data_IF_369182922165
#
_entry.id   IF_369182922165
#
_cell.length_a   1.000
_cell.length_b   1.000
_cell.length_c   1.000
_cell.angle_alpha   90.00
_cell.angle_beta   90.00
_cell.angle_gamma   90.00
#
_symmetry.space_group_name_H-M   'P 1'
#
loop_
_entity.id
_entity.type
_entity.pdbx_description
1 polymer ?
#
# COMPACT_ATOMS: atom_id res chain seq x y z
N UNK A 1 -27.02 3.53 0.77
CA UNK A 1 -25.93 3.55 0.04
C UNK A 1 -26.22 3.77 -1.23
N UNK A 2 -25.25 4.07 -2.14
CA UNK A 2 -25.17 4.00 -3.62
C UNK A 2 -24.41 3.45 -4.38
N UNK A 3 -24.55 2.92 -5.47
CA UNK A 3 -23.58 2.55 -6.35
C UNK A 3 -23.21 2.73 -7.94
N UNK A 4 -22.47 2.95 -8.38
CA UNK A 4 -21.85 3.54 -9.72
C UNK A 4 -21.14 2.87 -10.06
N UNK A 5 -21.58 2.57 -11.17
CA UNK A 5 -20.72 1.59 -12.02
C UNK A 5 -19.98 2.13 -13.24
N UNK A 6 -18.39 1.98 -13.33
CA UNK A 6 -17.22 2.74 -14.13
C UNK A 6 -16.83 2.07 -14.64
N UNK A 7 -16.70 1.70 -16.21
CA UNK A 7 -15.98 1.30 -17.34
C UNK A 7 -14.80 2.11 -17.23
N UNK A 8 -13.32 1.67 -16.78
CA UNK A 8 -11.95 2.13 -17.25
C UNK A 8 -10.85 1.35 -18.00
N UNK A 9 -10.57 1.50 -19.16
CA UNK A 9 -9.99 0.72 -19.81
C UNK A 9 -10.56 -0.53 -20.04
N UNK A 10 -10.37 -2.03 -19.55
CA UNK A 10 -11.14 -3.15 -19.78
C UNK A 10 -11.53 -3.69 -18.00
N UNK A 11 -11.12 -2.60 -17.17
CA UNK A 11 -11.95 -2.68 -15.83
C UNK A 11 -12.79 -2.37 -16.00
N UNK A 12 -13.62 -3.16 -14.70
CA UNK A 12 -14.97 -2.54 -13.89
C UNK A 12 -15.18 -2.37 -12.68
N UNK A 13 -14.93 -1.03 -12.39
CA UNK A 13 -15.14 -0.25 -10.96
C UNK A 13 -16.18 -0.20 -10.47
N UNK A 14 -16.63 -0.76 -9.58
CA UNK A 14 -18.18 -0.34 -8.23
C UNK A 14 -17.37 0.50 -7.69
N UNK A 15 -18.34 2.06 -7.35
CA UNK A 15 -17.78 2.78 -6.79
C UNK A 15 -19.38 2.83 -5.70
N UNK A 16 -19.14 2.37 -4.66
CA UNK A 16 -20.00 2.17 -3.40
C UNK A 16 -20.13 3.30 -2.26
N UNK A 17 -20.75 4.32 -2.69
CA UNK A 17 -21.14 5.29 -1.51
C UNK A 17 -21.94 5.30 -0.44
N UNK A 18 -21.44 5.02 1.35
CA UNK A 18 -21.90 5.49 2.20
C UNK A 18 -22.53 7.08 2.20
N UNK A 19 -23.60 7.74 2.81
CA UNK A 19 -24.20 8.82 3.00
C UNK A 19 -23.95 9.60 4.12
N UNK A 20 -23.15 10.90 4.37
CA UNK A 20 -23.24 11.63 3.27
C UNK A 20 -21.77 11.64 2.50
N UNK A 21 -21.39 11.69 1.97
CA UNK A 21 -20.25 11.88 1.17
C UNK A 21 -19.86 12.70 -0.27
N UNK A 22 -19.10 13.80 -0.27
CA UNK A 22 -18.72 14.86 -1.25
C UNK A 22 -18.90 14.43 -2.57
N UNK A 23 -19.79 15.09 -3.26
CA UNK A 23 -19.42 14.60 -4.72
C UNK A 23 -17.80 15.16 -5.26
N UNK A 24 -16.95 16.13 -4.67
CA UNK A 24 -15.60 16.72 -5.18
C UNK A 24 -14.94 15.54 -5.36
N UNK A 25 -14.94 14.51 -4.02
CA UNK A 25 -14.06 13.30 -4.01
C UNK A 25 -14.38 11.97 -4.31
N UNK A 26 -15.54 12.03 -4.69
CA UNK A 26 -16.39 10.98 -5.78
C UNK A 26 -15.40 11.53 -7.31
N UNK A 27 -15.06 12.62 -7.88
CA UNK A 27 -14.85 12.65 -9.03
C UNK A 27 -13.26 12.84 -9.14
N UNK A 28 -12.25 13.05 -7.88
CA UNK A 28 -10.95 12.94 -7.42
C UNK A 28 -10.56 11.01 -7.63
N UNK A 29 -11.15 10.60 -7.15
CA UNK A 29 -11.37 8.88 -7.22
C UNK A 29 -11.74 8.66 -8.83
N UNK A 30 -12.74 8.58 -9.43
CA UNK A 30 -12.98 8.24 -10.27
C UNK A 30 -11.99 8.87 -11.51
N UNK A 31 -11.35 10.05 -11.41
CA UNK A 31 -10.32 10.72 -12.36
C UNK A 31 -8.86 9.72 -12.07
N UNK A 32 -8.15 9.77 -10.77
CA UNK A 32 -7.73 8.60 -10.47
C UNK A 32 -7.57 7.44 -10.60
N UNK A 33 -8.84 6.42 -11.17
CA UNK A 33 -9.14 5.28 -11.40
C UNK A 33 -8.93 5.44 -12.84
N UNK A 34 -9.27 5.88 -13.57
CA UNK A 34 -8.90 6.16 -14.70
C UNK A 34 -7.46 6.53 -15.28
N UNK A 35 -6.42 7.14 -14.49
CA UNK A 35 -5.04 7.42 -14.75
C UNK A 35 -4.46 6.33 -14.43
N UNK A 36 -4.65 5.15 -13.59
CA UNK A 36 -4.08 4.44 -13.18
C UNK A 36 -4.48 3.20 -13.45
N UNK A 37 -5.93 3.02 -14.66
CA UNK A 37 -6.07 1.74 -14.89
C UNK A 37 -7.13 1.90 -16.22
N UNK A 38 -6.72 3.10 -16.84
CA UNK A 38 -7.05 3.20 -18.32
C UNK A 38 -6.24 2.61 -19.74
N UNK A 39 -5.45 2.55 -18.86
CA UNK A 39 -4.44 1.56 -20.02
C UNK A 39 -4.48 0.27 -19.97
N UNK A 40 -5.23 -0.48 -19.00
CA UNK A 40 -5.41 -2.00 -18.74
C UNK A 40 -6.10 -2.96 -19.35
N UNK A 41 -5.53 -3.71 -20.24
CA UNK A 41 -6.07 -4.83 -21.38
C UNK A 41 -6.82 -5.81 -20.83
N UNK A 42 -6.59 -6.01 -19.44
CA UNK A 42 -7.48 -7.61 -18.77
C UNK A 42 -8.58 -6.82 -17.82
N UNK A 43 -9.22 -7.82 -18.48
CA UNK A 43 -10.81 -7.89 -17.56
C UNK A 43 -10.43 -8.24 -16.10
N UNK A 44 -11.19 -7.12 -15.73
CA UNK A 44 -11.20 -7.30 -14.07
C UNK A 44 -12.21 -6.48 -13.45
N UNK A 45 -12.35 -6.92 -12.13
CA UNK A 45 -13.28 -5.83 -11.08
C UNK A 45 -13.02 -5.29 -10.26
N UNK A 46 -13.11 -4.12 -9.60
CA UNK A 46 -12.82 -3.93 -8.07
C UNK A 46 -14.11 -3.02 -7.90
N UNK A 47 -13.82 -2.83 -6.69
CA UNK A 47 -14.62 -2.30 -5.79
C UNK A 47 -14.11 -1.32 -4.41
N UNK A 48 -15.11 -0.03 -5.34
CA UNK A 48 -13.92 1.40 -4.12
C UNK A 48 -15.53 1.81 -3.22
N UNK A 49 -15.51 1.50 -2.09
CA UNK A 49 -15.68 1.65 -1.06
C UNK A 49 -15.44 3.16 -0.59
N UNK A 50 -16.88 4.29 -0.38
CA UNK A 50 -16.31 5.70 0.10
C UNK A 50 -17.23 5.74 1.71
N UNK A 51 -16.41 5.85 2.39
CA UNK A 51 -17.16 6.04 4.08
C UNK A 51 -16.72 7.27 4.35
N UNK A 52 -18.50 7.51 4.94
CA UNK A 52 -18.49 9.40 5.35
C UNK A 52 -16.93 9.35 6.09
N UNK A 53 -16.50 8.17 7.30
CA UNK A 53 -15.70 8.91 8.15
C UNK A 53 -14.57 6.85 8.65
N UNK A 54 -13.77 7.01 9.15
CA UNK A 54 -13.18 6.17 9.64
C UNK A 54 -14.00 5.15 10.32
N UNK A 55 -14.76 5.43 11.53
CA UNK A 55 -15.78 4.78 12.12
C UNK A 55 -16.46 3.98 11.32
N UNK A 56 -17.17 4.48 10.46
CA UNK A 56 -18.10 3.65 9.48
C UNK A 56 -17.54 2.50 8.63
N UNK A 57 -16.02 2.97 8.20
CA UNK A 57 -15.46 2.51 7.20
C UNK A 57 -14.69 1.01 8.50
N UNK A 58 -14.75 1.32 9.85
CA UNK A 58 -14.29 0.38 10.47
C UNK A 58 -15.39 -0.57 10.67
N UNK A 59 -16.39 -0.34 11.27
CA UNK A 59 -17.76 -0.60 11.49
C UNK A 59 -17.79 -1.90 10.66
N UNK A 60 -18.03 -1.38 9.33
CA UNK A 60 -18.02 -2.35 7.88
C UNK A 60 -16.61 -3.16 7.63
N UNK A 61 -15.79 -2.99 7.78
CA UNK A 61 -14.89 -3.74 7.59
C UNK A 61 -14.49 -4.90 8.83
N UNK A 62 -14.88 -4.65 9.69
CA UNK A 62 -15.14 -5.37 10.79
C UNK A 62 -15.80 -6.76 10.45
N UNK A 63 -17.05 -6.36 10.56
CA UNK A 63 -18.19 -7.15 9.91
C UNK A 63 -17.74 -7.84 9.07
N UNK A 64 -17.02 -7.74 7.40
CA UNK A 64 -16.78 -8.62 6.85
C UNK A 64 -15.65 -9.19 6.89
N UNK A 65 -14.60 -8.74 7.70
CA UNK A 65 -13.48 -9.47 8.36
C UNK A 65 -14.08 -10.45 8.92
N UNK A 66 -15.09 -10.84 10.02
CA UNK A 66 -15.35 -12.23 10.76
C UNK A 66 -16.49 -12.90 9.57
N UNK A 67 -17.35 -12.61 9.16
CA UNK A 67 -17.64 -13.35 7.84
C UNK A 67 -16.20 -13.97 6.62
N UNK A 68 -15.31 -13.51 6.86
CA UNK A 68 -13.99 -14.06 6.59
C UNK A 68 -13.42 -14.92 7.40
N UNK A 69 -13.50 -14.89 8.24
CA UNK A 69 -12.59 -15.11 9.12
C UNK A 69 -11.00 -14.76 9.63
N UNK A 70 -10.91 -13.45 8.78
CA UNK A 70 -9.71 -12.60 8.52
C UNK A 70 -9.57 -11.38 10.50
N UNK A 71 -8.84 -11.57 10.67
CA UNK A 71 -8.63 -10.41 11.52
C UNK A 71 -7.51 -9.19 11.14
N UNK A 72 -8.66 -7.97 11.38
CA UNK A 72 -7.71 -6.91 10.80
C UNK A 72 -7.21 -6.08 11.99
N UNK A 73 -5.73 -5.97 11.45
CA UNK A 73 -4.39 -5.58 12.47
C UNK A 73 -4.52 -4.25 12.82
N UNK A 74 -5.21 -3.23 11.92
CA UNK A 74 -4.74 -2.03 12.29
C UNK A 74 -5.62 -0.98 12.06
N UNK A 75 -5.88 0.14 12.69
CA UNK A 75 -6.82 0.70 12.92
C UNK A 75 -5.75 2.20 12.49
N UNK A 76 -6.48 3.74 11.89
CA UNK A 76 -6.08 4.79 12.13
C UNK A 76 -5.00 4.54 10.69
N UNK A 77 -5.17 3.89 9.53
CA UNK A 77 -4.70 4.09 8.32
C UNK A 77 -5.50 4.60 7.02
N UNK A 78 -4.72 5.22 6.34
CA UNK A 78 -4.97 6.90 5.20
C UNK A 78 -6.53 5.62 4.52
N UNK A 79 -6.34 4.57 4.03
CA UNK A 79 -6.92 3.82 3.41
C UNK A 79 -6.76 2.24 3.69
N UNK A 80 -7.62 1.30 3.37
CA UNK A 80 -7.54 -0.34 2.79
C UNK A 80 -7.47 -0.82 1.47
N UNK A 81 -6.79 -1.85 2.06
CA UNK A 81 -7.46 -2.96 0.75
C UNK A 81 -7.25 -4.73 1.03
N UNK A 82 -8.46 -5.26 0.66
CA UNK A 82 -8.38 -6.66 0.91
C UNK A 82 -9.01 -7.32 -0.28
N UNK A 83 -8.74 -8.62 -0.71
CA UNK A 83 -9.30 -9.23 -1.82
C UNK A 83 -9.95 -10.65 -1.33
N UNK A 84 -10.34 -10.90 0.15
CA UNK A 84 -10.40 -11.94 0.75
C UNK A 84 -11.83 -13.04 -0.01
N UNK A 85 -12.26 -12.01 -0.62
CA UNK A 85 -13.76 -13.41 -1.55
C UNK A 85 -12.91 -13.28 -2.73
N UNK A 86 -11.61 -13.03 -3.16
CA UNK A 86 -10.81 -13.15 -4.09
C UNK A 86 -11.67 -12.07 -5.09
N UNK A 87 -12.21 -11.10 -5.07
CA UNK A 87 -12.26 -9.88 -5.34
C UNK A 87 -11.66 -8.70 -4.80
N UNK A 88 -10.86 -7.37 -5.69
CA UNK A 88 -10.65 -6.59 -4.51
C UNK A 88 -11.09 -5.51 -4.22
N UNK A 89 -11.09 -5.16 -2.87
CA UNK A 89 -11.56 -3.95 -2.34
C UNK A 89 -10.48 -3.11 -1.93
N UNK A 90 -11.26 -1.50 -2.17
CA UNK A 90 -10.88 -0.58 -1.66
C UNK A 90 -11.82 0.30 -0.80
N UNK A 91 -11.16 0.63 0.33
CA UNK A 91 -11.99 1.09 1.39
C UNK A 91 -11.42 2.54 1.87
N UNK A 92 -11.98 3.38 1.57
CA UNK A 92 -11.73 5.15 2.03
C UNK A 92 -12.00 5.58 2.69
N UNK A 93 -11.74 5.95 3.36
CA UNK A 93 -12.47 6.99 4.92
C UNK A 93 -12.28 8.75 4.84
N UNK A 94 -13.11 8.98 3.70
CA UNK A 94 -13.44 10.24 3.36
C UNK A 94 -13.45 11.62 4.19
N UNK A 95 -13.62 11.76 5.28
CA UNK A 95 -13.35 12.56 6.19
C UNK A 95 -11.84 12.49 6.10
N UNK A 96 -11.68 11.68 7.10
CA UNK A 96 -9.69 11.48 6.89
C UNK A 96 -8.90 11.88 6.07
N UNK A 97 -9.02 11.14 4.87
CA UNK A 97 -8.65 11.59 3.46
C UNK A 97 -8.71 13.06 3.10
N UNK A 98 -9.52 13.69 3.50
CA UNK A 98 -10.16 15.23 3.09
C UNK A 98 -9.18 16.32 3.81
N UNK A 99 -9.19 15.47 4.85
CA UNK A 99 -8.18 16.07 6.02
C UNK A 99 -6.35 16.20 5.56
N UNK A 100 -6.08 15.95 4.53
CA UNK A 100 -4.78 15.74 4.08
C UNK A 100 -4.64 16.76 2.56
N UNK A 101 -3.65 17.18 2.68
CA UNK A 101 -3.55 17.90 1.37
C UNK A 101 -3.68 17.12 0.07
N UNK A 102 -4.06 17.74 -1.14
CA UNK A 102 -5.11 17.13 -2.50
C UNK A 102 -3.48 16.36 -3.14
N UNK A 103 -2.40 16.90 -3.13
CA UNK A 103 -1.39 15.84 -3.69
C UNK A 103 -1.33 14.62 -2.99
N UNK A 104 -0.98 14.68 -1.64
CA UNK A 104 -0.76 13.71 -0.63
C UNK A 104 -2.14 12.45 -0.85
N UNK A 105 -3.46 12.84 -0.81
CA UNK A 105 -4.64 12.14 -0.74
C UNK A 105 -4.90 11.68 -2.10
N UNK A 106 -4.50 12.41 -3.23
CA UNK A 106 -4.38 11.28 -4.70
C UNK A 106 -3.33 10.50 -4.64
N UNK A 107 -2.43 10.52 -3.81
CA UNK A 107 -1.40 9.54 -3.89
C UNK A 107 -1.49 8.38 -2.68
N UNK A 108 -2.05 8.82 -2.37
CA UNK A 108 -2.86 7.34 -1.36
C UNK A 108 -3.81 6.32 -2.15
N UNK A 109 -4.88 7.57 -2.73
CA UNK A 109 -5.90 7.04 -3.98
C UNK A 109 -5.28 5.52 -4.63
N UNK A 110 -4.17 6.72 -5.63
CA UNK A 110 -3.38 5.86 -6.52
C UNK A 110 -2.50 4.44 -6.25
N UNK A 111 -2.19 5.26 -5.25
CA UNK A 111 -1.48 3.30 -4.34
C UNK A 111 -2.70 2.44 -3.90
N UNK A 112 -3.38 2.24 -3.43
CA UNK A 112 -4.19 1.59 -3.03
C UNK A 112 -5.30 1.28 -4.72
N UNK A 113 -5.53 1.88 -5.79
CA UNK A 113 -5.88 1.40 -7.34
C UNK A 113 -4.73 0.64 -7.62
N UNK A 114 -3.82 0.69 -7.58
CA UNK A 114 -2.46 0.00 -7.79
C UNK A 114 -2.32 -1.24 -7.46
N UNK A 115 -2.96 -1.27 -5.67
CA UNK A 115 -2.42 -2.44 -5.21
C UNK A 115 -4.20 -3.46 -5.53
N UNK A 116 -5.09 -3.10 -5.59
CA UNK A 116 -6.38 -3.56 -6.41
C UNK A 116 -6.01 -4.48 -7.66
N UNK A 117 -5.14 -3.45 -8.40
CA UNK A 117 -4.74 -4.22 -9.63
C UNK A 117 -3.72 -5.68 -9.54
N UNK A 118 -2.33 -5.01 -8.87
CA UNK A 118 -1.49 -6.16 -8.57
C UNK A 118 -1.75 -7.20 -7.83
N UNK A 119 -2.59 -6.83 -6.84
CA UNK A 119 -2.36 -7.70 -5.49
C UNK A 119 -3.95 -8.23 -5.08
N UNK A 120 -4.89 -7.96 -6.31
CA UNK A 120 -6.33 -8.39 -6.08
C UNK A 120 -6.73 -9.89 -5.89
N UNK A 121 -5.49 -10.75 -5.50
CA UNK A 121 -6.12 -11.80 -5.67
C UNK A 121 -5.41 -12.83 -3.74
N UNK A 122 -6.48 -13.33 -3.78
CA UNK A 122 -6.37 -13.98 -2.08
C UNK A 122 -4.84 -14.72 -1.92
N UNK A 123 -3.91 -15.00 -3.11
CA UNK A 123 -2.49 -15.51 -2.63
C UNK A 123 -1.73 -14.47 -2.18
N UNK A 124 -1.97 -13.03 -2.46
CA UNK A 124 -1.13 -11.93 -1.81
C UNK A 124 -1.52 -11.15 -0.14
N UNK A 125 -2.65 -12.65 0.44
CA UNK A 125 -3.07 -12.41 1.51
C UNK A 125 -2.90 -13.71 2.56
N UNK A 126 -2.51 -14.87 1.81
CA UNK A 126 -1.77 -15.24 2.73
C UNK A 126 -0.05 -15.84 2.80
N UNK A 127 -0.07 -16.19 3.83
CA UNK A 127 1.39 -16.46 4.51
C UNK A 127 2.27 -17.42 3.75
N UNK A 128 3.59 -16.66 3.67
CA UNK A 128 4.51 -17.85 2.57
C UNK A 128 4.61 -18.98 3.73
N UNK A 129 5.31 -19.79 3.03
CA UNK A 129 5.15 -21.61 3.42
C UNK A 129 6.40 -21.09 4.26
N UNK A 130 6.65 -21.92 5.22
CA UNK A 130 7.71 -21.71 5.91
C UNK A 130 7.85 -21.44 7.52
N UNK A 131 8.58 -21.44 8.44
CA UNK A 131 8.60 -20.98 9.53
C UNK A 131 9.63 -19.59 9.99
N UNK A 132 8.92 -18.75 10.10
CA UNK A 132 9.75 -17.09 10.61
C UNK A 132 9.54 -16.87 12.03
N UNK A 133 10.63 -16.79 12.27
CA UNK A 133 11.15 -16.37 13.99
C UNK A 133 10.26 -15.15 14.21
N UNK A 134 9.92 -13.98 13.54
CA UNK A 134 9.34 -12.75 13.85
C UNK A 134 8.31 -12.40 12.95
N UNK A 135 6.98 -12.91 13.31
CA UNK A 135 6.06 -12.62 12.31
C UNK A 135 5.69 -11.26 12.27
N UNK A 136 5.76 -10.21 12.82
CA UNK A 136 5.85 -8.97 12.78
C UNK A 136 6.75 -8.34 11.52
N UNK A 137 7.95 -8.78 11.62
CA UNK A 137 8.84 -8.54 10.42
C UNK A 137 8.78 -9.30 9.37
N UNK A 138 8.13 -10.47 9.25
CA UNK A 138 7.19 -11.06 7.97
C UNK A 138 5.99 -10.34 7.57
N UNK A 139 5.36 -9.48 8.13
CA UNK A 139 4.24 -8.73 7.91
C UNK A 139 4.63 -7.38 6.85
N UNK A 140 5.74 -6.72 7.78
CA UNK A 140 6.70 -5.68 7.45
C UNK A 140 7.05 -6.12 6.08
N UNK A 141 7.58 -6.79 5.75
CA UNK A 141 8.62 -7.33 4.70
C UNK A 141 7.48 -7.74 3.32
N UNK A 142 6.06 -8.40 3.57
CA UNK A 142 5.21 -9.10 2.60
C UNK A 142 4.41 -7.41 2.53
N UNK A 143 4.36 -6.44 3.04
CA UNK A 143 3.73 -5.00 2.89
C UNK A 143 4.79 -4.47 2.20
N UNK A 144 6.13 -4.62 2.23
CA UNK A 144 7.18 -3.61 1.71
C UNK A 144 6.89 -4.65 0.56
N UNK A 145 7.32 -5.50 0.08
CA UNK A 145 7.27 -5.86 -1.16
C UNK A 145 6.26 -6.04 -2.31
N UNK A 146 4.63 -5.59 -2.01
CA UNK A 146 3.57 -4.92 -2.39
C UNK A 146 3.81 -3.86 -2.69
N UNK A 147 4.32 -2.56 -1.64
CA UNK A 147 4.43 -1.41 -1.92
C UNK A 147 5.61 -1.25 -3.00
N UNK A 148 6.67 -1.93 -3.19
CA UNK A 148 7.44 -1.58 -3.85
C UNK A 148 7.31 -2.03 -5.27
N UNK A 149 6.22 -3.21 -5.44
CA UNK A 149 5.99 -3.52 -6.90
C UNK A 149 4.94 -2.62 -7.37
N UNK A 150 3.99 -2.03 -6.39
CA UNK A 150 2.96 -0.73 -6.71
C UNK A 150 3.90 0.52 -7.81
N UNK A 151 4.52 0.44 -6.64
CA UNK A 151 5.57 1.58 -6.68
C UNK A 151 5.96 1.66 -7.99
N UNK A 152 6.87 0.82 -8.56
CA UNK A 152 7.34 0.40 -9.78
C UNK A 152 5.84 0.17 -10.73
N UNK A 153 5.18 -0.25 -10.77
CA UNK A 153 3.89 0.05 -11.66
C UNK A 153 3.29 1.41 -11.72
N UNK A 154 3.55 2.12 -10.87
CA UNK A 154 2.68 3.48 -11.00
C UNK A 154 3.46 3.99 -11.55
N UNK A 155 5.51 3.81 -11.30
CA UNK A 155 6.29 5.51 -12.22
C UNK A 155 6.43 4.54 -13.66
N UNK A 156 5.79 3.02 -14.03
CA UNK A 156 5.98 3.21 -14.88
C UNK A 156 4.53 4.09 -15.92
N UNK A 157 3.47 3.99 -14.96
CA UNK A 157 2.42 5.53 -15.87
C UNK A 157 3.09 6.23 -15.79
N UNK A 158 3.95 7.15 -15.31
CA UNK A 158 4.41 8.48 -14.92
C UNK A 158 3.48 9.11 -13.66
N UNK A 159 3.01 7.98 -13.25
CA UNK A 159 3.04 8.70 -11.79
C UNK A 159 3.98 8.29 -10.62
N UNK A 160 4.52 9.95 -10.64
CA UNK A 160 5.62 10.47 -9.76
C UNK A 160 5.70 11.27 -8.68
N UNK A 161 5.05 12.26 -8.50
CA UNK A 161 4.69 13.74 -8.13
C UNK A 161 3.79 13.29 -6.74
N UNK A 162 2.58 12.87 -7.20
CA UNK A 162 1.91 12.31 -5.91
C UNK A 162 2.08 11.65 -5.10
N UNK A 163 3.25 10.34 -5.34
CA UNK A 163 3.91 9.51 -4.83
C UNK A 163 4.46 10.51 -4.62
N UNK A 164 5.31 10.69 -4.46
CA UNK A 164 6.43 11.40 -3.61
C UNK A 164 5.85 12.28 -2.54
N UNK A 165 4.95 13.12 -2.59
CA UNK A 165 4.33 14.46 -1.70
C UNK A 165 3.15 12.97 -0.61
N UNK A 166 3.05 11.94 -0.43
CA UNK A 166 2.73 10.57 -0.63
C UNK A 166 3.53 9.82 0.95
N UNK A 167 4.96 9.76 0.19
CA UNK A 167 6.23 9.34 0.74
C UNK A 167 6.39 10.02 2.44
N UNK A 168 6.12 11.74 1.46
CA UNK A 168 7.00 12.62 2.12
C UNK A 168 5.87 12.93 3.64
N UNK A 169 5.09 12.85 3.42
CA UNK A 169 3.85 12.64 4.13
C UNK A 169 3.81 11.26 5.40
N UNK A 170 4.03 10.29 4.83
CA UNK A 170 4.61 8.82 6.08
C UNK A 170 5.50 8.95 6.24
N UNK A 171 6.70 9.45 6.01
CA UNK A 171 7.63 9.23 6.23
C UNK A 171 7.96 10.65 7.83
N UNK A 172 7.43 11.58 7.32
CA UNK A 172 6.78 12.60 8.49
C UNK A 172 6.30 12.15 9.79
N UNK A 173 5.36 11.19 9.61
CA UNK A 173 5.21 10.45 10.70
C UNK A 173 5.59 9.26 11.56
N UNK A 174 7.06 9.02 10.39
CA UNK A 174 7.81 7.74 11.21
C UNK A 174 8.61 8.06 12.97
N UNK A 175 8.31 7.50 13.59
CA UNK A 175 8.89 6.95 14.98
C UNK A 175 10.34 6.49 14.60
N UNK A 176 11.52 7.17 15.37
CA UNK A 176 12.89 6.92 15.17
C UNK A 176 13.35 5.27 15.63
N UNK A 177 12.47 4.64 16.30
CA UNK A 177 12.32 3.74 16.83
C UNK A 177 11.41 2.34 16.09
N UNK A 178 10.85 2.65 15.39
CA UNK A 178 9.78 1.87 14.75
C UNK A 178 10.71 1.21 13.61
N UNK A 179 11.71 -0.22 13.62
CA UNK A 179 11.77 -0.41 12.94
C UNK A 179 11.13 -1.26 11.65
N UNK A 180 9.91 -1.89 11.89
CA UNK A 180 9.18 -3.13 11.34
C UNK A 180 8.97 -1.72 10.26
N UNK A 181 7.93 -0.28 10.63
CA UNK A 181 7.47 0.64 9.39
C UNK A 181 8.75 1.12 8.90
N UNK A 182 9.78 1.25 9.35
CA UNK A 182 10.92 1.41 8.55
C UNK A 182 11.00 0.63 7.03
N UNK A 183 10.89 -0.80 7.63
CA UNK A 183 11.30 -1.64 6.60
C UNK A 183 9.96 -1.67 6.01
N UNK A 184 8.31 -1.76 6.07
CA UNK A 184 7.84 -1.56 5.32
C UNK A 184 8.16 -0.36 4.22
N UNK A 185 8.60 1.15 4.57
CA UNK A 185 8.44 2.25 4.19
C UNK A 185 9.96 1.87 3.16
N UNK A 186 10.45 1.12 3.04
CA UNK A 186 11.56 0.99 2.17
C UNK A 186 10.80 0.41 0.71
N UNK A 187 9.54 -0.53 0.52
CA UNK A 187 9.28 -1.01 -0.14
C UNK A 187 8.53 0.78 -1.36
N UNK A 188 7.42 1.40 -0.36
CA UNK A 188 7.05 2.75 -1.14
C UNK A 188 8.18 3.42 -0.99
N UNK A 189 9.25 3.86 -0.33
CA UNK A 189 10.01 4.99 -1.00
C UNK A 189 11.04 4.30 -2.30
N UNK A 190 11.45 3.37 -1.99
CA UNK A 190 12.75 2.84 -2.95
C UNK A 190 12.52 3.14 -4.78
N UNK A 191 10.92 2.70 -5.17
CA UNK A 191 10.65 3.00 -6.30
C UNK A 191 10.90 4.36 -7.10
N UNK A 192 11.26 5.29 -5.69
CA UNK A 192 11.19 6.84 -5.82
C UNK A 192 12.49 7.37 -5.46
N UNK A 193 13.11 6.88 -4.74
CA UNK A 193 14.53 7.01 -4.47
C UNK A 193 15.06 8.50 -4.74
N UNK A 194 15.43 8.41 -6.20
CA UNK A 194 15.89 9.75 -6.72
C UNK A 194 15.49 10.95 -6.87
N UNK A 195 13.79 10.79 -6.11
CA UNK A 195 12.94 12.17 -6.24
C UNK A 195 12.39 12.63 -4.84
N UNK A 196 13.03 11.60 -3.62
CA UNK A 196 12.77 12.00 -2.40
C UNK A 196 14.20 12.48 -1.72
N UNK A 197 13.89 13.84 -1.11
CA UNK A 197 15.20 14.55 -0.21
C UNK A 197 15.73 13.65 0.54
N UNK A 198 17.35 14.11 0.62
CA UNK A 198 18.32 13.20 1.39
C UNK A 198 18.05 13.16 2.73
N UNK A 199 17.58 14.34 3.44
CA UNK A 199 16.96 14.38 5.13
C UNK A 199 15.62 13.42 5.10
N UNK A 200 14.59 12.65 4.14
CA UNK A 200 13.99 12.11 4.09
C UNK A 200 14.78 10.41 4.20
N UNK A 201 15.31 10.29 3.05
CA UNK A 201 15.91 8.82 3.07
C UNK A 201 16.98 9.18 4.06
N UNK A 202 17.39 9.71 4.89
CA UNK A 202 18.11 9.62 6.39
C UNK A 202 17.72 8.72 7.35
N UNK A 203 16.44 9.20 7.45
CA UNK A 203 15.26 8.66 8.86
C UNK A 203 15.55 7.26 8.26
N UNK A 204 15.24 6.51 7.34
CA UNK A 204 15.01 5.29 7.27
C UNK A 204 16.45 4.42 6.97
N UNK A 205 17.41 5.49 6.59
CA UNK A 205 19.24 4.93 6.95
C UNK A 205 19.69 4.86 8.35
N UNK A 206 18.79 5.70 9.21
CA UNK A 206 18.99 5.74 10.76
C UNK A 206 18.43 4.87 11.00
N UNK A 207 17.53 4.45 10.96
CA UNK A 207 16.55 3.32 11.65
C UNK A 207 16.47 2.01 11.25
N UNK A 208 17.36 2.06 9.78
CA UNK A 208 18.13 0.46 9.75
C UNK A 208 19.41 0.59 9.96
N UNK A 209 19.86 1.35 10.28
CA UNK A 209 21.07 1.31 10.55
C UNK A 209 22.20 0.75 8.61
N UNK A 210 21.21 1.11 7.95
CA UNK A 210 21.79 0.57 6.35
C UNK A 210 21.59 1.95 5.31
N UNK A 211 22.79 2.00 4.45
CA UNK A 211 22.90 2.92 3.59
C UNK A 211 21.78 2.81 2.69
N UNK A 212 20.98 3.28 1.69
CA UNK A 212 19.64 3.12 1.25
C UNK A 212 20.21 2.70 -0.07
N UNK A 213 20.93 2.42 -0.91
CA UNK A 213 21.65 1.85 -1.91
C UNK A 213 21.74 0.57 -2.11
N UNK A 214 22.36 0.34 -0.92
CA UNK A 214 22.48 -1.35 -0.37
C UNK A 214 20.69 -1.92 -0.37
N UNK A 215 19.77 -1.33 0.22
CA UNK A 215 18.30 -1.01 0.68
C UNK A 215 17.87 -1.95 -0.91
N UNK A 216 18.40 -0.86 -1.81
CA UNK A 216 17.96 -0.58 -2.94
C UNK A 216 18.23 -1.63 -4.33
N UNK A 217 19.67 -1.86 -3.92
CA UNK A 217 20.43 -3.15 -4.80
C UNK A 217 19.66 -4.13 -4.43
N UNK A 218 19.03 -4.89 -2.87
CA UNK A 218 18.50 -5.97 -2.53
C UNK A 218 17.38 -6.40 -3.24
N UNK A 219 16.22 -4.93 -3.17
CA UNK A 219 15.15 -5.11 -4.08
C UNK A 219 15.10 -5.24 -5.34
N UNK A 220 16.24 -4.77 -5.96
CA UNK A 220 16.47 -4.89 -7.38
C UNK A 220 16.66 -6.42 -7.13
N UNK A 221 17.91 -7.20 -6.93
CA UNK A 221 17.85 -8.46 -7.00
C UNK A 221 16.59 -9.60 -6.75
N UNK A 222 15.94 -9.05 -5.36
CA UNK A 222 14.55 -10.06 -5.38
C UNK A 222 13.98 -9.80 -6.64
N UNK A 223 13.83 -8.51 -7.11
CA UNK A 223 12.95 -8.65 -8.26
C UNK A 223 12.55 -9.51 -9.12
N UNK A 224 13.15 -9.91 -9.54
CA UNK A 224 13.23 -11.31 -10.85
C UNK A 224 13.07 -12.50 -10.43
N UNK A 225 12.82 -12.57 -8.78
CA UNK A 225 11.98 -13.72 -8.22
C UNK A 225 10.52 -13.88 -8.37
N UNK A 226 10.09 -15.06 -7.66
CA UNK A 226 8.26 -15.05 -7.51
C UNK A 226 8.12 -14.06 -6.60
N UNK A 227 6.55 -14.25 -5.84
CA UNK A 227 6.83 -13.53 -4.86
C UNK A 227 7.14 -13.53 -3.79
N UNK A 228 6.83 -14.84 -3.47
CA UNK A 228 6.54 -15.33 -1.90
C UNK A 228 8.61 -15.47 -1.78
N UNK A 229 9.65 -15.73 -2.87
CA UNK A 229 10.56 -15.83 -2.65
C UNK A 229 11.19 -14.42 -2.20
N UNK A 230 10.72 -13.52 -3.09
CA UNK A 230 11.29 -11.83 -2.57
C UNK A 230 10.78 -11.98 -1.60
N UNK A 231 9.88 -12.18 -0.92
CA UNK A 231 9.04 -12.09 0.55
C UNK A 231 10.52 -12.77 1.43
N UNK A 232 10.48 -14.42 1.20
CA UNK A 232 11.11 -14.74 2.21
C UNK A 232 12.86 -14.23 1.89
N UNK A 233 13.51 -13.44 0.72
CA UNK A 233 14.60 -13.43 0.74
C UNK A 233 15.11 -12.17 1.22
N UNK A 234 14.04 -11.11 1.15
CA UNK A 234 13.93 -10.07 2.23
C UNK A 234 13.89 -10.10 3.49
N UNK A 235 13.21 -10.99 3.91
CA UNK A 235 13.04 -10.85 5.36
C UNK A 235 13.98 -11.62 5.66
N UNK A 236 15.02 -12.90 5.41
CA UNK A 236 16.83 -13.19 5.48
C UNK A 236 17.44 -12.10 5.71
N UNK A 237 17.44 -11.37 4.85
CA UNK A 237 17.96 -9.75 4.66
C UNK A 237 18.04 -8.69 6.03
N UNK A 238 16.08 -8.77 5.74
CA UNK A 238 16.30 -7.56 6.99
C UNK A 238 16.44 -7.80 8.56
N UNK A 239 16.07 -9.89 8.86
CA UNK A 239 15.99 -10.42 10.23
C UNK A 239 17.76 -10.33 10.60
N UNK A 240 18.84 -10.57 9.54
CA UNK A 240 20.16 -10.12 9.76
C UNK A 240 20.50 -8.59 10.23
N UNK A 241 19.99 -7.80 9.27
CA UNK A 241 20.18 -6.50 9.67
C UNK A 241 19.65 -6.34 10.98
N UNK A 242 18.46 -6.49 11.66
CA UNK A 242 18.02 -6.50 12.48
C UNK A 242 18.81 -7.43 14.13
N UNK A 243 19.73 -8.99 13.99
CA UNK A 243 20.52 -9.09 14.58
C UNK A 243 21.61 -8.32 15.09
N UNK A 244 22.43 -8.07 13.69
CA UNK A 244 23.55 -7.03 13.72
C UNK A 244 23.34 -5.57 14.81
N UNK A 245 22.02 -5.02 13.98
CA UNK A 245 21.91 -4.29 14.95
C UNK A 245 21.61 -3.61 16.43
N UNK A 246 21.13 -5.01 17.02
CA UNK A 246 20.83 -5.47 18.73
C UNK A 246 22.41 -5.49 19.01
N UNK A 247 23.24 -6.28 18.01
CA UNK A 247 24.64 -6.24 18.98
C UNK A 247 25.83 -4.94 19.04
N UNK A 248 25.48 -4.18 18.98
CA UNK A 248 25.80 -2.68 19.37
C UNK A 248 25.73 -2.24 19.95
#
# INVERSE_FOLDING_TARGET
MTTKVKKTGKARVYLIHYFPVENSIVSEVENTVDRVLGEESEEYVIYIYLYPSEEQLFSQLYLKALEHNVNVLAKNMLAYHEAWSGIPCIHLPVKELLELNKSTRLGVIEHEVAHAKLHGNIKYYLAPPGYFSDINLLYAVYCSVKDYEVGEYLKSRNIVETQVNFIDYILATLEPEDYYSAVKLCGLLLPYREKVSRTRISIIENILQQNILVLEKKYIEASQKDFYEKVIELYSFFEKLKKLNKSL
#
